data_IF_580626311488
#
_entry.id   IF_580626311488
#
_cell.length_a   1.000
_cell.length_b   1.000
_cell.length_c   1.000
_cell.angle_alpha   90.00
_cell.angle_beta   90.00
_cell.angle_gamma   90.00
#
_symmetry.space_group_name_H-M   'P 1'
#
loop_
_entity.id
_entity.type
_entity.pdbx_description
1 polymer ?
#
# COMPACT_ATOMS: atom_id res chain seq x y z
N UNK A 1 26.74 30.48 -40.50
CA UNK A 1 27.42 29.68 -39.26
C UNK A 1 26.25 29.28 -38.54
N UNK A 2 25.30 28.59 -38.48
CA UNK A 2 24.58 28.22 -37.67
C UNK A 2 25.13 27.20 -36.63
N UNK A 3 25.67 27.64 -35.36
CA UNK A 3 25.61 26.40 -34.11
C UNK A 3 24.46 26.02 -33.83
N UNK A 4 24.41 24.80 -33.83
CA UNK A 4 23.06 24.39 -33.66
C UNK A 4 23.54 23.79 -32.16
N UNK A 5 23.51 24.26 -30.81
CA UNK A 5 23.50 23.99 -29.74
C UNK A 5 22.17 22.85 -29.26
N UNK A 6 23.07 21.34 -29.38
CA UNK A 6 22.83 20.37 -29.38
C UNK A 6 22.51 20.74 -27.93
N UNK A 7 21.42 20.73 -27.20
CA UNK A 7 20.76 20.58 -25.62
C UNK A 7 20.46 19.54 -25.13
N UNK A 8 21.23 18.81 -25.05
CA UNK A 8 21.37 17.07 -24.35
C UNK A 8 21.32 16.96 -23.25
N UNK A 9 19.22 17.27 -23.15
CA UNK A 9 18.73 17.32 -21.80
C UNK A 9 18.62 15.57 -21.53
N UNK A 10 19.95 15.54 -20.35
CA UNK A 10 20.46 14.38 -19.75
C UNK A 10 19.01 14.20 -18.94
N UNK A 11 18.16 13.49 -19.39
CA UNK A 11 16.96 12.80 -18.01
C UNK A 11 17.78 12.12 -17.56
N UNK A 12 17.79 13.02 -15.95
CA UNK A 12 18.64 12.05 -15.17
C UNK A 12 17.27 11.04 -14.81
N UNK A 13 17.34 10.05 -15.30
CA UNK A 13 16.51 8.39 -14.74
C UNK A 13 16.83 8.19 -13.85
N UNK A 14 16.12 8.88 -12.51
CA UNK A 14 16.39 8.28 -10.80
C UNK A 14 16.42 6.38 -10.78
N UNK A 15 16.95 5.94 -10.98
CA UNK A 15 16.72 4.47 -11.35
C UNK A 15 16.40 3.93 -9.54
N UNK A 16 14.89 3.35 -9.74
CA UNK A 16 14.21 3.13 -8.36
C UNK A 16 14.36 1.83 -8.22
N UNK A 17 15.02 0.92 -7.02
CA UNK A 17 15.55 -0.49 -7.39
C UNK A 17 13.65 -0.84 -6.31
N UNK A 18 13.05 -0.14 -5.26
CA UNK A 18 12.05 -0.58 -4.80
C UNK A 18 10.89 0.27 -5.06
N UNK A 19 10.16 -1.38 -4.96
CA UNK A 19 8.31 -1.20 -5.45
C UNK A 19 7.83 0.14 -4.85
N UNK A 20 6.93 0.97 -5.59
CA UNK A 20 5.97 1.92 -5.43
C UNK A 20 4.65 1.48 -5.21
N UNK A 21 4.13 0.38 -5.64
CA UNK A 21 3.19 -0.47 -5.24
C UNK A 21 2.70 -0.58 -4.37
N UNK A 22 1.02 0.22 -3.99
CA UNK A 22 0.83 0.69 -2.36
C UNK A 22 -0.66 -0.19 -2.66
N UNK A 23 -1.02 -1.05 -3.14
CA UNK A 23 -2.15 -1.58 -3.38
C UNK A 23 -1.92 -2.85 -2.17
N UNK A 24 -1.92 -2.80 -0.83
CA UNK A 24 -1.82 -3.74 0.06
C UNK A 24 -3.22 -4.01 0.67
N UNK A 25 -3.73 -4.93 0.79
CA UNK A 25 -5.03 -5.61 0.83
C UNK A 25 -6.27 -5.10 0.19
N UNK A 26 -7.05 -6.31 -0.35
CA UNK A 26 -8.43 -5.91 -1.09
C UNK A 26 -9.03 -4.94 -0.66
N UNK A 27 -9.00 -4.36 0.50
CA UNK A 27 -9.79 -3.11 0.32
C UNK A 27 -9.19 -2.13 -0.25
N UNK A 28 -7.93 -1.61 -0.13
CA UNK A 28 -6.63 -0.98 -0.92
C UNK A 28 -7.61 -1.03 -2.26
N UNK A 29 -6.99 -2.58 -2.87
CA UNK A 29 -7.12 -2.79 -4.24
C UNK A 29 -8.36 -2.31 -4.37
N UNK A 30 -9.42 -2.60 -4.51
CA UNK A 30 -11.07 -2.15 -4.70
C UNK A 30 -11.62 -1.01 -4.69
N UNK A 31 -10.73 0.09 -4.14
CA UNK A 31 -11.22 1.17 -3.72
C UNK A 31 -10.34 1.80 -4.54
N UNK A 32 -9.21 1.50 -5.54
CA UNK A 32 -8.26 1.96 -6.48
C UNK A 32 -6.69 3.03 -5.40
N UNK A 33 -6.92 2.28 -4.06
CA UNK A 33 -5.74 2.98 -3.18
C UNK A 33 -6.55 4.30 -2.69
N UNK A 34 -7.96 4.40 -2.96
CA UNK A 34 -8.31 5.85 -2.51
C UNK A 34 -8.70 5.57 -0.69
N UNK A 35 -7.49 5.39 0.26
CA UNK A 35 -7.74 5.02 1.32
C UNK A 35 -6.87 5.57 2.43
N UNK A 36 -6.37 6.76 1.94
CA UNK A 36 -5.57 7.72 2.96
C UNK A 36 -6.15 8.35 4.23
N UNK A 37 -7.44 8.65 4.12
CA UNK A 37 -8.09 8.94 5.29
C UNK A 37 -9.35 7.68 5.43
N UNK A 38 -9.95 7.62 6.69
CA UNK A 38 -11.37 7.06 7.29
C UNK A 38 -10.35 6.28 8.43
N UNK A 39 -11.32 5.18 8.63
CA UNK A 39 -10.92 4.63 9.96
C UNK A 39 -11.08 3.12 9.89
N UNK A 40 -9.86 2.77 9.52
CA UNK A 40 -9.80 1.42 8.88
C UNK A 40 -8.53 0.79 9.35
N UNK A 41 -8.26 -0.38 10.00
CA UNK A 41 -7.48 -0.88 10.65
C UNK A 41 -6.39 -1.50 9.67
N UNK A 42 -6.89 -1.79 8.24
CA UNK A 42 -6.07 -2.39 7.54
C UNK A 42 -5.16 -1.13 6.65
N UNK A 43 -5.90 0.15 6.63
CA UNK A 43 -4.91 1.23 6.45
C UNK A 43 -4.30 1.65 7.16
N UNK A 44 -4.68 1.09 8.06
CA UNK A 44 -3.07 1.65 9.45
C UNK A 44 -2.49 0.87 9.23
N UNK A 45 -2.45 0.24 9.17
CA UNK A 45 -1.29 -1.17 9.14
C UNK A 45 -0.39 -1.22 8.11
N UNK A 46 -0.66 -0.72 6.91
CA UNK A 46 -0.08 -1.05 5.66
C UNK A 46 0.01 0.57 4.96
N UNK A 47 -0.93 1.49 5.10
CA UNK A 47 -0.68 3.14 4.33
C UNK A 47 -0.74 4.02 5.70
N UNK A 48 -1.61 5.09 5.98
CA UNK A 48 -1.42 5.80 7.16
C UNK A 48 -1.77 5.24 8.39
N UNK A 49 -0.64 5.37 8.95
CA UNK A 49 -0.65 4.74 10.44
C UNK A 49 -1.50 5.96 11.85
N UNK A 50 -1.88 6.83 11.10
CA UNK A 50 -2.43 8.04 11.82
C UNK A 50 -4.32 7.14 12.09
N UNK A 51 -4.29 6.36 11.18
CA UNK A 51 -5.80 5.47 11.42
C UNK A 51 -5.37 4.12 12.31
N UNK A 52 -4.37 4.27 12.95
CA UNK A 52 -4.45 3.19 13.89
C UNK A 52 -4.65 3.75 15.58
N UNK A 53 -4.91 5.14 15.57
CA UNK A 53 -4.87 5.76 17.07
C UNK A 53 -5.74 5.58 17.79
N UNK A 54 -7.28 4.86 17.31
CA UNK A 54 -8.55 3.99 18.07
C UNK A 54 -8.36 2.87 18.26
N UNK A 55 -7.59 2.23 17.79
CA UNK A 55 -7.25 0.17 18.13
C UNK A 55 -7.23 -0.03 19.06
N UNK A 56 -8.13 -0.56 19.93
CA UNK A 56 -7.62 -1.60 21.20
C UNK A 56 -7.68 -2.71 20.79
N UNK A 57 -8.34 -3.39 19.73
CA UNK A 57 -8.48 -4.81 19.20
C UNK A 57 -7.26 -5.68 18.36
N UNK A 58 -6.70 -6.86 18.63
CA UNK A 58 -5.91 -7.50 18.12
C UNK A 58 -6.44 -8.07 16.83
N UNK A 59 -5.64 -7.25 15.50
CA UNK A 59 -6.44 -7.81 14.12
C UNK A 59 -4.87 -7.92 13.50
N UNK A 60 -5.36 -9.18 13.01
CA UNK A 60 -4.49 -10.20 11.89
C UNK A 60 -4.97 -9.96 10.57
N UNK A 61 -4.42 -9.51 9.49
CA UNK A 61 -4.89 -9.00 8.16
C UNK A 61 -3.52 -9.88 7.65
N UNK A 62 -4.27 -10.76 6.39
CA UNK A 62 -3.12 -11.66 5.56
C UNK A 62 -3.83 -11.64 3.83
N UNK A 63 -2.57 -11.87 3.25
CA UNK A 63 -3.32 -11.04 1.63
C UNK A 63 -2.44 -11.79 0.35
N UNK A 64 -2.53 -12.31 -0.73
CA UNK A 64 -1.92 -12.65 -1.51
C UNK A 64 -2.68 -12.27 -3.16
N UNK A 65 -1.80 -12.09 -3.56
CA UNK A 65 -2.00 -11.78 -5.28
C UNK A 65 -1.03 -11.99 -6.09
N UNK A 66 -1.12 -12.44 -7.16
CA UNK A 66 -0.56 -12.18 -8.50
C UNK A 66 -0.29 -10.97 -9.33
N UNK A 67 0.60 -10.16 -8.96
CA UNK A 67 0.36 -9.06 -9.51
C UNK A 67 0.27 -9.24 -11.37
N UNK A 68 -0.98 -8.44 -11.95
CA UNK A 68 -0.97 -8.62 -13.37
C UNK A 68 -1.09 -9.73 -14.00
N UNK A 69 -1.84 -10.89 -13.02
CA UNK A 69 -2.29 -11.84 -13.22
C UNK A 69 -0.71 -12.93 -13.85
N UNK A 70 0.16 -12.14 -13.27
CA UNK A 70 1.40 -12.87 -13.90
C UNK A 70 1.87 -13.98 -12.55
N UNK A 71 2.00 -15.30 -12.89
CA UNK A 71 2.43 -16.08 -11.75
C UNK A 71 3.65 -16.32 -11.26
N UNK A 72 4.45 -15.70 -12.32
CA UNK A 72 5.66 -15.65 -11.87
C UNK A 72 5.90 -14.01 -10.85
N UNK A 73 5.07 -13.18 -10.39
CA UNK A 73 5.41 -11.80 -10.06
C UNK A 73 3.99 -12.12 -8.48
N UNK A 74 3.91 -13.10 -7.46
CA UNK A 74 3.35 -13.37 -6.45
C UNK A 74 3.63 -11.92 -5.54
N UNK A 75 2.89 -11.35 -4.94
CA UNK A 75 2.89 -10.20 -3.91
C UNK A 75 2.24 -11.01 -1.96
N UNK A 76 3.20 -11.35 -1.48
CA UNK A 76 1.87 -11.47 0.12
C UNK A 76 2.42 -10.96 0.72
N UNK A 77 1.67 -10.63 1.82
CA UNK A 77 1.45 -9.11 2.92
C UNK A 77 0.89 -9.95 4.36
N UNK A 78 1.60 -9.61 5.43
CA UNK A 78 1.27 -9.73 6.48
C UNK A 78 1.01 -8.75 7.65
N UNK A 79 -0.23 -8.76 8.36
CA UNK A 79 -0.37 -6.70 9.35
C UNK A 79 -0.71 -7.47 10.36
N UNK A 80 -0.47 -7.34 11.39
CA UNK A 80 -0.72 -7.29 12.96
C UNK A 80 -0.89 -5.92 13.53
N UNK A 81 -2.43 -5.67 13.99
CA UNK A 81 -2.22 -4.60 15.29
C UNK A 81 -2.88 -5.21 16.52
N UNK A 82 -2.35 -4.25 17.31
CA UNK A 82 -2.68 -3.92 18.61
C UNK A 82 -2.94 -3.00 19.82
N UNK A 83 -3.06 -1.95 20.27
CA UNK A 83 -3.54 -1.08 21.31
C UNK A 83 -2.45 0.66 20.42
N UNK A 84 -3.19 0.47 19.00
CA UNK A 84 -2.53 1.85 18.56
C UNK A 84 -1.12 1.25 17.98
N UNK A 85 -0.54 0.05 18.03
CA UNK A 85 1.08 -0.59 17.38
C UNK A 85 0.04 -1.54 16.03
N UNK A 86 0.88 -1.02 15.14
CA UNK A 86 1.13 -2.09 14.19
C UNK A 86 2.62 -2.33 13.47
N UNK A 87 2.51 -4.32 13.16
CA UNK A 87 3.38 -4.84 12.38
C UNK A 87 3.09 -5.22 11.08
N UNK A 88 3.70 -4.59 10.32
CA UNK A 88 3.33 -5.44 8.84
C UNK A 88 5.24 -5.66 8.06
N UNK A 89 4.21 -7.08 7.28
CA UNK A 89 5.55 -7.36 6.62
C UNK A 89 4.18 -7.58 4.95
N UNK A 90 5.67 -7.08 3.78
CA UNK A 90 5.26 -7.35 2.63
C UNK A 90 6.34 -8.19 2.04
N UNK A 91 5.95 -8.89 0.83
CA UNK A 91 6.88 -9.53 0.03
C UNK A 91 6.22 -9.83 -1.36
N UNK A 92 7.11 -9.34 -2.59
CA UNK A 92 6.97 -9.31 -3.79
C UNK A 92 8.39 -9.84 -4.32
N UNK A 93 8.06 -11.30 -5.11
CA UNK A 93 9.23 -12.05 -5.74
C UNK A 93 9.11 -12.44 -7.24
N UNK A 94 10.49 -12.38 -7.96
CA UNK A 94 10.16 -13.22 -9.19
C UNK A 94 10.64 -14.11 -9.46
N UNK A 95 9.57 -15.42 -9.71
CA UNK A 95 10.03 -16.18 -9.84
C UNK A 95 10.02 -16.97 -11.24
N UNK A 96 11.17 -17.62 -11.42
CA UNK A 96 11.06 -18.90 -13.21
C UNK A 96 11.44 -19.92 -12.86
N UNK A 97 10.64 -20.85 -13.43
CA UNK A 97 11.20 -22.32 -12.85
C UNK A 97 11.78 -22.79 -11.61
N UNK A 98 10.73 -22.20 -10.25
CA UNK A 98 11.41 -22.46 -9.25
C UNK A 98 12.56 -21.65 -8.78
N UNK A 99 13.16 -20.55 -9.23
CA UNK A 99 14.27 -19.95 -9.26
C UNK A 99 13.67 -18.93 -8.78
N UNK A 100 13.96 -18.22 -7.61
CA UNK A 100 13.82 -16.44 -7.45
C UNK A 100 14.71 -15.77 -8.06
N UNK A 101 14.68 -15.39 -8.77
CA UNK A 101 15.06 -13.94 -9.22
C UNK A 101 15.54 -12.70 -9.23
N UNK A 102 14.48 -12.12 -8.43
CA UNK A 102 14.48 -11.38 -7.55
C UNK A 102 13.57 -11.40 -5.87
N UNK A 103 13.93 -10.85 -4.95
CA UNK A 103 12.65 -10.47 -4.07
C UNK A 103 12.97 -9.16 -3.26
N UNK A 104 11.57 -8.71 -3.06
CA UNK A 104 11.84 -7.62 -2.29
C UNK A 104 10.71 -7.59 -1.15
N UNK A 105 11.38 -7.19 0.17
CA UNK A 105 10.71 -7.44 1.68
C UNK A 105 10.76 -6.46 2.10
N UNK A 106 9.50 -5.91 2.56
CA UNK A 106 9.57 -4.71 3.49
C UNK A 106 8.94 -5.37 5.01
N UNK A 107 9.27 -4.45 6.17
CA UNK A 107 8.84 -4.95 7.29
C UNK A 107 8.83 -3.21 7.84
N UNK A 108 7.65 -2.98 8.28
CA UNK A 108 6.77 -2.09 9.00
C UNK A 108 6.52 -1.81 10.70
N UNK A 109 7.11 -1.26 11.28
CA UNK A 109 6.35 -0.94 12.79
C UNK A 109 5.83 0.73 12.89
N UNK A 110 4.75 0.45 12.57
CA UNK A 110 3.70 1.65 13.11
C UNK A 110 3.14 2.00 14.19
N UNK A 111 2.85 2.87 14.94
CA UNK A 111 1.54 3.77 15.82
C UNK A 111 1.01 4.67 15.62
N UNK A 112 0.21 4.86 15.94
CA UNK A 112 -1.21 5.90 15.98
C UNK A 112 -1.19 6.33 17.02
N UNK A 113 -1.26 8.01 17.40
CA UNK A 113 -1.28 8.98 18.44
C UNK A 113 -2.60 9.57 18.12
N UNK A 114 -3.59 9.90 19.34
CA UNK A 114 -4.63 10.70 19.42
C UNK A 114 -3.71 11.86 19.86
N UNK A 115 -3.72 13.43 19.36
CA UNK A 115 -3.02 14.34 19.54
C UNK A 115 -4.40 15.30 20.57
N UNK A 116 -5.87 14.98 19.48
CA UNK A 116 -6.72 16.32 20.43
C UNK A 116 -8.17 14.98 20.36
N UNK A 117 -9.03 14.94 21.09
CA UNK A 117 -10.30 14.41 20.73
C UNK A 117 -11.22 15.13 21.90
N UNK A 118 -12.46 15.46 21.16
CA UNK A 118 -13.60 16.18 22.14
C UNK A 118 -14.76 14.69 21.77
N UNK A 119 -15.78 15.48 21.84
CA UNK A 119 -16.85 14.76 21.00
C UNK A 119 -17.38 14.79 19.59
N UNK A 120 -16.77 16.06 19.19
CA UNK A 120 -17.44 16.00 17.79
C UNK A 120 -16.23 15.58 16.30
N UNK A 121 -14.86 15.90 17.48
CA UNK A 121 -13.54 16.68 16.92
C UNK A 121 -12.36 15.60 17.32
N UNK A 122 -11.71 14.83 16.58
CA UNK A 122 -10.77 14.18 16.41
C UNK A 122 -9.35 14.31 15.69
N UNK A 123 -8.22 14.95 16.53
CA UNK A 123 -7.06 15.17 15.61
C UNK A 123 -5.76 13.80 15.45
N UNK A 124 -5.78 13.34 14.87
CA UNK A 124 -4.73 11.63 14.94
C UNK A 124 -2.98 12.30 14.51
N UNK A 125 -2.09 11.32 15.01
CA UNK A 125 -0.95 11.53 14.37
C UNK A 125 -0.60 9.93 14.17
N UNK A 126 0.45 9.39 13.26
CA UNK A 126 0.90 8.11 12.76
C UNK A 126 2.41 8.27 12.65
N UNK A 127 3.01 7.65 12.78
CA UNK A 127 4.20 7.42 12.36
C UNK A 127 5.02 5.75 11.98
N UNK A 128 5.59 5.64 11.27
CA UNK A 128 5.99 4.49 11.00
C UNK A 128 7.40 4.05 10.51
N UNK A 129 8.19 3.12 11.10
CA UNK A 129 9.05 2.85 10.44
C UNK A 129 9.32 1.81 9.57
N UNK A 130 10.20 1.96 8.20
CA UNK A 130 9.87 1.06 7.37
C UNK A 130 11.28 0.21 6.90
N UNK A 131 11.65 -0.69 7.17
CA UNK A 131 12.79 -1.82 7.04
C UNK A 131 13.03 -2.49 5.41
N UNK A 132 13.72 -2.14 4.47
CA UNK A 132 13.15 -2.60 3.06
C UNK A 132 14.83 -3.66 2.75
N UNK A 133 14.13 -4.64 2.53
CA UNK A 133 15.75 -5.60 1.86
C UNK A 133 15.08 -6.00 0.21
N UNK A 134 16.18 -5.58 -0.74
CA UNK A 134 15.54 -6.08 -1.87
C UNK A 134 17.18 -6.91 -2.77
N UNK A 135 16.97 -8.59 -2.63
CA UNK A 135 17.70 -9.71 -3.14
C UNK A 135 17.85 -9.13 -4.71
N UNK A 136 18.84 -9.30 -5.65
CA UNK A 136 18.76 -8.91 -6.94
C UNK A 136 18.79 -10.62 -7.70
N UNK A 137 18.73 -11.46 -6.55
CA UNK A 137 19.05 -12.87 -6.90
C UNK A 137 20.03 -13.34 -7.49
N UNK A 138 20.28 -14.22 -8.75
CA UNK A 138 21.23 -14.39 -9.77
C UNK A 138 20.84 -14.09 -10.98
N UNK A 139 22.02 -13.84 -12.07
CA UNK A 139 22.18 -13.35 -13.15
C UNK A 139 21.39 -14.11 -14.28
N UNK A 140 20.56 -14.12 -15.34
CA UNK A 140 20.50 -15.07 -15.99
C UNK A 140 21.17 -16.54 -16.39
N UNK A 141 22.41 -16.36 -15.80
CA UNK A 141 23.56 -17.62 -16.35
C UNK A 141 23.41 -18.06 -17.90
N UNK A 142 23.95 -18.66 -18.25
CA UNK A 142 24.72 -18.96 -19.97
C UNK A 142 22.93 -19.76 -20.65
N UNK A 143 22.33 -20.24 -19.56
CA UNK A 143 21.20 -20.83 -20.30
C UNK A 143 20.17 -19.94 -20.51
N UNK A 144 20.05 -19.00 -19.26
CA UNK A 144 19.37 -17.79 -19.49
C UNK A 144 18.05 -18.25 -18.67
N UNK A 145 17.97 -19.36 -18.01
CA UNK A 145 17.19 -19.83 -16.81
C UNK A 145 17.48 -19.00 -15.23
N UNK A 146 18.29 -18.41 -14.68
CA UNK A 146 19.23 -18.29 -13.41
C UNK A 146 20.31 -19.69 -13.02
N UNK A 147 19.88 -21.05 -13.62
CA UNK A 147 20.78 -21.89 -13.28
C UNK A 147 22.67 -21.40 -13.69
N UNK A 148 23.25 -21.91 -13.02
CA UNK A 148 24.81 -20.98 -12.66
C UNK A 148 25.02 -19.46 -13.24
N UNK A 149 24.04 -18.69 -12.72
CA UNK A 149 24.12 -17.98 -12.65
C UNK A 149 25.12 -17.05 -11.39
N UNK A 150 25.09 -15.51 -11.62
CA UNK A 150 26.44 -15.21 -10.56
C UNK A 150 25.15 -14.81 -9.71
N UNK A 151 25.40 -14.64 -8.58
CA UNK A 151 24.60 -13.68 -7.39
C UNK A 151 24.98 -12.68 -7.15
N UNK A 152 24.17 -11.67 -7.59
CA UNK A 152 24.00 -10.35 -7.80
C UNK A 152 24.22 -9.42 -6.59
N UNK A 153 23.94 -9.68 -5.26
CA UNK A 153 23.97 -9.49 -4.25
C UNK A 153 22.45 -8.96 -3.62
N UNK A 154 22.85 -8.44 -2.34
CA UNK A 154 21.54 -7.20 -2.02
C UNK A 154 21.66 -6.07 -1.44
N UNK A 155 20.45 -4.91 -1.56
CA UNK A 155 20.49 -3.82 -1.46
C UNK A 155 19.52 -3.59 -0.03
N UNK A 156 19.79 -2.93 0.91
CA UNK A 156 19.06 -2.39 1.84
C UNK A 156 18.93 -1.40 2.14
N UNK A 157 17.28 -0.23 3.05
CA UNK A 157 16.66 0.55 3.16
C UNK A 157 16.48 0.43 4.44
N UNK A 158 16.29 1.89 4.82
CA UNK A 158 15.11 2.40 5.49
C UNK A 158 14.65 3.61 5.48
N UNK A 159 12.83 3.56 5.45
CA UNK A 159 12.23 4.84 5.49
C UNK A 159 11.14 5.33 6.86
N UNK A 160 11.32 6.30 6.61
CA UNK A 160 10.16 6.63 7.84
C UNK A 160 9.07 7.85 7.58
N UNK A 161 8.17 6.92 7.54
CA UNK A 161 7.09 7.57 7.29
C UNK A 161 5.53 8.58 8.31
N UNK A 162 5.17 9.40 8.01
CA UNK A 162 4.02 10.01 8.84
C UNK A 162 3.09 10.29 8.24
N UNK A 163 1.99 10.28 9.36
CA UNK A 163 0.66 10.77 8.98
C UNK A 163 0.00 11.45 9.87
N UNK A 164 -1.32 12.30 8.74
CA UNK A 164 -2.26 13.02 9.80
C UNK A 164 -3.07 12.53 9.54
N UNK A 165 -4.41 12.41 10.51
CA UNK A 165 -5.78 13.00 10.18
C UNK A 165 -7.07 13.64 11.59
N UNK A 166 -7.61 14.48 10.41
CA UNK A 166 -8.63 15.14 10.98
C UNK A 166 -10.06 14.37 10.88
N UNK A 167 -10.78 14.39 12.17
CA UNK A 167 -12.01 13.88 12.18
C UNK A 167 -13.15 14.15 12.52
N UNK A 168 -14.34 14.79 11.72
CA UNK A 168 -15.34 15.87 12.41
C UNK A 168 -16.60 14.69 11.80
N UNK A 169 -17.34 15.07 13.29
CA UNK A 169 -18.53 14.62 13.29
C UNK A 169 -18.40 12.99 13.07
N UNK A 170 -17.53 11.90 12.95
CA UNK A 170 -17.29 10.96 12.27
C UNK A 170 -17.55 10.64 11.12
N UNK A 171 -17.96 12.06 10.53
CA UNK A 171 -18.38 11.23 8.90
C UNK A 171 -17.40 12.44 8.00
N UNK A 172 -16.78 13.35 8.64
CA UNK A 172 -15.90 13.40 7.58
C UNK A 172 -14.27 13.52 7.74
N UNK A 173 -13.61 13.15 7.23
CA UNK A 173 -11.99 12.37 7.24
C UNK A 173 -11.70 13.37 6.35
N UNK A 174 -10.66 14.30 6.99
CA UNK A 174 -9.31 14.97 6.39
C UNK A 174 -7.59 14.16 6.49
N UNK A 175 -7.06 13.67 5.85
CA UNK A 175 -5.54 13.58 5.95
C UNK A 175 -4.76 13.56 4.95
N UNK A 176 -3.49 13.71 5.32
CA UNK A 176 -2.49 13.97 4.72
C UNK A 176 -0.93 12.85 5.00
N UNK A 177 -0.36 12.32 4.28
CA UNK A 177 0.63 11.05 4.47
C UNK A 177 1.46 10.84 3.62
N UNK A 178 2.68 10.77 4.25
CA UNK A 178 3.96 11.55 3.78
C UNK A 178 4.68 9.56 3.87
N UNK A 179 5.23 9.14 3.08
CA UNK A 179 5.71 8.14 2.75
C UNK A 179 7.26 8.20 2.21
N UNK A 180 8.20 7.95 3.20
CA UNK A 180 9.98 7.65 3.67
C UNK A 180 9.92 9.33 2.97
N UNK A 181 9.06 9.94 4.22
CA UNK A 181 9.18 11.30 4.69
C UNK A 181 11.48 11.68 4.72
N UNK A 182 12.00 10.59 4.96
CA UNK A 182 13.60 10.13 5.22
C UNK A 182 13.44 8.90 4.59
N UNK A 183 14.96 8.84 4.08
CA UNK A 183 15.26 7.49 3.91
C UNK A 183 16.50 7.45 3.33
N UNK A 184 17.02 5.94 4.05
CA UNK A 184 18.55 5.67 3.71
C UNK A 184 19.04 4.39 2.60
N UNK A 185 19.62 4.44 2.07
CA UNK A 185 19.71 3.31 1.06
C UNK A 185 21.17 2.82 1.70
N UNK A 186 21.93 1.90 1.72
CA UNK A 186 23.19 1.00 2.36
C UNK A 186 23.90 0.90 0.91
N UNK A 187 25.14 1.29 0.55
CA UNK A 187 26.09 1.08 0.03
C UNK A 187 25.77 2.36 -1.15
N UNK A 188 25.14 2.80 -1.23
CA UNK A 188 24.51 3.88 -2.47
C UNK A 188 24.93 5.00 -2.34
N UNK A 189 26.75 5.20 -3.25
CA UNK A 189 27.37 6.49 -3.32
C UNK A 189 26.73 7.66 -4.64
N UNK A 190 25.56 6.72 -4.95
CA UNK A 190 24.61 7.62 -5.35
C UNK A 190 23.38 8.60 -5.05
N UNK A 191 23.40 8.63 -3.92
CA UNK A 191 22.68 9.54 -3.52
C UNK A 191 20.92 9.16 -3.77
N UNK A 192 20.71 7.87 -4.23
CA UNK A 192 19.41 7.04 -4.09
C UNK A 192 18.44 6.89 -3.65
N UNK A 193 17.45 7.70 -3.57
CA UNK A 193 16.49 7.48 -2.23
C UNK A 193 15.15 6.47 -2.31
N UNK A 194 14.42 6.30 -1.53
CA UNK A 194 13.21 5.35 -1.46
C UNK A 194 11.95 6.34 -2.56
N UNK A 195 11.58 5.67 -2.91
CA UNK A 195 10.26 6.67 -3.56
C UNK A 195 9.22 7.03 -2.63
N UNK A 196 9.28 8.39 -2.39
CA UNK A 196 8.66 8.98 -1.45
C UNK A 196 7.36 9.99 -2.35
N UNK A 197 6.39 9.74 -1.66
CA UNK A 197 5.06 9.55 -1.88
C UNK A 197 4.29 10.66 -1.05
N UNK A 198 3.67 11.55 -1.69
CA UNK A 198 2.68 12.37 -0.74
C UNK A 198 1.22 12.32 -1.11
N UNK A 199 0.40 11.77 0.18
CA UNK A 199 -1.29 11.46 -0.03
C UNK A 199 -1.81 12.59 0.49
N UNK A 200 -3.10 13.22 -0.17
CA UNK A 200 -4.37 13.95 0.70
C UNK A 200 -5.18 13.25 -0.03
N UNK A 201 -6.43 12.86 1.27
CA UNK A 201 -7.25 12.00 1.28
C UNK A 201 -8.69 12.66 1.73
N UNK A 202 -9.46 12.62 1.32
CA UNK A 202 -11.18 12.61 1.79
C UNK A 202 -11.61 11.97 2.09
N UNK A 203 -12.76 11.52 3.09
CA UNK A 203 -13.60 10.55 3.33
C UNK A 203 -14.86 10.57 3.60
N UNK A 204 -16.18 10.72 3.36
CA UNK A 204 -17.18 11.38 3.74
C UNK A 204 -18.04 9.74 3.91
N UNK A 205 -18.66 9.83 5.35
CA UNK A 205 -19.81 9.14 5.22
C UNK A 205 -21.31 9.48 5.55
N UNK A 206 -21.83 9.62 3.95
CA UNK A 206 -23.32 10.41 4.32
C UNK A 206 -24.05 9.76 5.04
N UNK A 207 -24.28 7.83 5.20
CA UNK A 207 -24.80 7.50 5.57
C UNK A 207 -23.80 6.25 6.45
N UNK A 208 -24.40 5.43 7.11
CA UNK A 208 -23.50 4.75 8.06
C UNK A 208 -22.99 3.41 6.71
N UNK A 209 -23.46 3.14 6.08
CA UNK A 209 -22.99 1.81 5.34
C UNK A 209 -22.42 2.57 4.31
N UNK A 210 -22.58 3.31 3.81
CA UNK A 210 -21.71 4.02 2.79
C UNK A 210 -20.76 5.09 3.34
N UNK A 211 -19.66 4.70 2.56
CA UNK A 211 -18.17 5.62 2.36
C UNK A 211 -18.23 5.95 0.92
N UNK A 212 -17.56 7.50 0.97
CA UNK A 212 -16.82 7.69 -0.46
C UNK A 212 -15.31 8.33 -0.15
N UNK A 213 -14.37 7.85 -0.77
CA UNK A 213 -12.96 8.62 -0.82
C UNK A 213 -12.50 8.81 -1.84
N UNK A 214 -11.92 10.36 -1.41
CA UNK A 214 -11.35 10.97 -2.80
C UNK A 214 -9.56 11.21 -2.28
N UNK A 215 -8.59 10.56 -3.14
CA UNK A 215 -7.54 10.69 -2.79
C UNK A 215 -6.40 11.15 -4.14
N UNK A 216 -5.56 12.70 -3.48
CA UNK A 216 -4.82 13.02 -4.47
C UNK A 216 -3.43 11.99 -3.85
N UNK A 217 -2.72 11.56 -4.94
CA UNK A 217 -1.19 10.96 -4.38
C UNK A 217 -0.36 11.39 -5.83
N UNK A 218 0.90 11.86 -4.95
CA UNK A 218 2.17 12.17 -5.70
C UNK A 218 3.28 11.66 -5.42
N UNK A 219 4.21 11.21 -6.58
CA UNK A 219 5.28 10.56 -6.31
C UNK A 219 6.03 11.52 -6.52
N UNK A 220 7.02 12.04 -5.63
CA UNK A 220 8.28 12.97 -5.88
C UNK A 220 8.71 12.51 -6.99
N UNK A 221 9.26 13.17 -8.08
CA UNK A 221 9.61 13.28 -9.02
C UNK A 221 9.36 13.04 -10.46
N UNK A 222 7.88 12.39 -10.02
CA UNK A 222 6.65 12.85 -11.29
C UNK A 222 5.99 13.86 -11.32
N UNK A 223 6.15 14.48 -12.64
CA UNK A 223 4.74 15.72 -13.43
C UNK A 223 3.41 15.58 -12.72
N UNK A 224 3.25 14.35 -12.95
CA UNK A 224 1.81 13.41 -12.74
C UNK A 224 1.44 13.45 -11.56
N UNK A 225 -0.34 13.80 -10.89
CA UNK A 225 -0.53 13.62 -9.64
C UNK A 225 -1.65 12.42 -10.12
N UNK A 226 -2.15 11.41 -9.01
CA UNK A 226 -2.61 10.24 -9.26
C UNK A 226 -4.03 11.04 -8.61
N UNK A 227 -5.05 10.83 -9.22
CA UNK A 227 -6.62 11.19 -8.55
C UNK A 227 -7.08 9.84 -8.34
N UNK A 228 -7.48 9.83 -6.80
CA UNK A 228 -8.26 8.32 -6.71
C UNK A 228 -9.28 8.46 -5.94
N UNK A 229 -10.49 7.69 -6.53
CA UNK A 229 -11.60 7.71 -5.77
C UNK A 229 -12.18 6.05 -5.22
N UNK A 230 -13.22 6.28 -4.80
CA UNK A 230 -13.38 5.02 -3.81
C UNK A 230 -14.78 5.10 -3.12
N UNK A 231 -15.27 4.22 -3.32
CA UNK A 231 -16.96 3.97 -3.05
C UNK A 231 -17.07 2.22 -2.00
N UNK A 232 -17.64 2.25 -1.22
CA UNK A 232 -17.90 1.18 -0.04
C UNK A 232 -18.98 1.48 0.30
N UNK A 233 -20.21 0.39 0.24
CA UNK A 233 -21.25 0.00 0.58
C UNK A 233 -21.36 -1.31 1.33
N UNK A 234 -22.22 -1.58 2.42
CA UNK A 234 -22.30 -2.30 3.21
C UNK A 234 -23.80 -2.51 3.29
N UNK A 235 -23.69 -3.87 2.13
CA UNK A 235 -24.93 -4.08 1.81
C UNK A 235 -26.02 -4.94 3.04
N UNK A 236 -25.16 -5.56 3.59
CA UNK A 236 -25.30 -6.26 5.05
C UNK A 236 -24.78 -6.31 5.87
N UNK A 237 -24.86 -6.62 7.33
CA UNK A 237 -23.67 -6.88 8.44
C UNK A 237 -22.93 -7.85 7.70
N UNK A 238 -22.70 -8.76 7.27
CA UNK A 238 -21.72 -9.57 6.75
C UNK A 238 -21.21 -9.48 5.06
N UNK A 239 -22.01 -8.36 4.52
CA UNK A 239 -21.25 -8.47 2.90
C UNK A 239 -21.44 -6.76 2.73
N UNK A 240 -20.08 -6.29 1.93
CA UNK A 240 -19.56 -5.48 1.38
C UNK A 240 -19.46 -5.46 0.24
N UNK A 241 -19.81 -4.41 -0.78
CA UNK A 241 -19.32 -4.25 -2.25
C UNK A 241 -18.35 -2.79 -1.81
N UNK A 242 -17.35 -2.60 -2.82
CA UNK A 242 -16.32 -1.63 -3.30
C UNK A 242 -16.02 -1.40 -4.44
N UNK A 243 -15.76 -0.21 -5.14
CA UNK A 243 -15.34 0.13 -6.22
C UNK A 243 -14.44 1.01 -6.55
N UNK A 244 -13.32 1.53 -7.04
CA UNK A 244 -12.89 2.26 -7.11
C UNK A 244 -12.31 2.83 -8.85
N UNK A 245 -11.84 3.71 -8.95
CA UNK A 245 -11.27 4.92 -9.97
C UNK A 245 -10.13 5.20 -10.08
N UNK A 246 -8.96 5.53 -10.38
CA UNK A 246 -7.50 5.66 -10.59
C UNK A 246 -7.37 6.54 -12.09
N UNK A 247 -7.32 7.77 -11.95
CA UNK A 247 -6.48 8.49 -12.96
C UNK A 247 -4.50 8.65 -12.96
N UNK A 248 -4.38 8.67 -13.69
CA UNK A 248 -2.70 8.37 -14.46
C UNK A 248 -1.78 7.18 -13.49
N UNK A 249 -1.92 5.97 -13.87
CA UNK A 249 -2.89 5.49 -15.27
C UNK A 249 -4.29 5.14 -14.99
N UNK A 250 -5.10 5.49 -16.05
CA UNK A 250 -6.55 4.80 -15.67
C UNK A 250 -6.77 3.47 -15.58
N UNK A 251 -6.94 3.00 -14.04
CA UNK A 251 -7.74 1.94 -13.74
C UNK A 251 -8.91 2.09 -13.08
N UNK A 252 -9.74 0.20 -13.26
CA UNK A 252 -10.80 0.46 -12.22
C UNK A 252 -10.30 -0.72 -11.53
N UNK A 253 -11.18 -0.49 -10.23
CA UNK A 253 -11.21 -1.79 -9.59
C UNK A 253 -12.64 -1.82 -8.56
N UNK A 254 -12.76 -3.29 -8.44
CA UNK A 254 -14.15 -3.76 -7.64
C UNK A 254 -13.52 -4.78 -7.36
N UNK A 255 -14.70 -5.16 -5.74
CA UNK A 255 -14.21 -6.45 -4.89
C UNK A 255 -15.27 -6.30 -3.74
N UNK A 256 -15.51 -7.44 -3.12
CA UNK A 256 -16.56 -7.39 -2.01
C UNK A 256 -15.44 -8.23 -1.06
N UNK A 257 -16.22 -8.22 0.70
CA UNK A 257 -16.11 -8.40 1.57
C UNK A 257 -17.51 -9.50 1.92
N UNK A 258 -16.98 -10.20 2.88
CA UNK A 258 -17.71 -11.37 3.29
C UNK A 258 -17.28 -11.69 4.90
N UNK A 259 -17.93 -11.03 5.40
CA UNK A 259 -17.18 -10.84 6.91
C UNK A 259 -18.19 -11.32 8.38
N UNK A 260 -18.23 -10.60 9.52
CA UNK A 260 -18.64 -10.64 10.55
C UNK A 260 -18.93 -12.59 10.56
N UNK A 261 -17.76 -12.94 10.24
CA UNK A 261 -18.02 -14.81 10.35
C UNK A 261 -17.82 -15.16 11.88
N UNK A 262 -18.86 -15.64 12.75
CA UNK A 262 -18.06 -15.79 14.12
C UNK A 262 -17.43 -17.02 14.26
N UNK A 263 -16.45 -17.22 14.52
CA UNK A 263 -15.81 -18.32 14.80
C UNK A 263 -15.80 -18.47 16.43
N UNK A 264 -16.25 -19.77 17.18
CA UNK A 264 -15.75 -19.67 18.46
C UNK A 264 -16.68 -18.83 19.31
N UNK A 265 -17.23 -17.83 18.70
CA UNK A 265 -17.85 -16.54 19.62
C UNK A 265 -16.85 -16.10 20.33
N UNK A 266 -15.24 -16.21 19.68
CA UNK A 266 -14.32 -15.67 20.15
C UNK A 266 -13.71 -14.40 19.43
N UNK A 267 -13.98 -14.97 17.88
CA UNK A 267 -12.70 -14.58 16.94
C UNK A 267 -13.74 -14.02 15.32
N UNK A 268 -13.85 -12.57 14.85
CA UNK A 268 -14.61 -12.28 13.87
C UNK A 268 -13.20 -12.81 12.38
N UNK A 269 -14.12 -13.25 11.78
CA UNK A 269 -13.31 -13.56 10.60
C UNK A 269 -13.84 -12.60 8.92
N UNK A 270 -13.06 -12.02 8.51
CA UNK A 270 -13.58 -11.79 7.13
C UNK A 270 -12.83 -11.95 6.22
N UNK A 271 -13.24 -12.15 4.92
CA UNK A 271 -12.83 -12.71 4.00
C UNK A 271 -12.88 -11.40 2.66
N UNK A 272 -12.35 -11.38 1.83
CA UNK A 272 -12.28 -10.59 0.77
C UNK A 272 -11.52 -10.43 -0.70
N UNK A 273 -12.17 -9.93 -1.44
CA UNK A 273 -11.78 -10.47 -2.80
C UNK A 273 -11.56 -9.06 -3.71
N UNK A 274 -11.07 -8.82 -4.65
CA UNK A 274 -10.77 -7.69 -4.95
C UNK A 274 -10.02 -7.41 -6.66
N UNK A 275 -10.44 -7.39 -7.38
CA UNK A 275 -9.20 -6.84 -8.80
C UNK A 275 -9.01 -5.38 -8.92
N UNK A 276 -8.09 -5.40 -9.73
CA UNK A 276 -7.60 -4.02 -10.53
C UNK A 276 -7.39 -4.05 -11.84
N UNK A 277 -7.68 -3.14 -12.45
CA UNK A 277 -7.70 -3.26 -14.13
C UNK A 277 -6.36 -2.72 -14.39
N UNK A 278 -5.56 -3.25 -15.55
CA UNK A 278 -4.85 -2.38 -15.86
C UNK A 278 -4.49 -1.89 -17.37
N UNK A 279 -3.92 -1.29 -17.80
CA UNK A 279 -4.16 -0.28 -19.36
C UNK A 279 -3.71 -1.20 -20.52
N UNK A 280 -2.38 -2.20 -19.97
CA UNK A 280 -1.89 -2.54 -21.43
C UNK A 280 -1.60 -4.19 -20.78
N UNK A 281 -1.28 -5.16 -18.67
CA UNK A 281 -1.66 -5.66 -18.65
C UNK A 281 -2.65 -6.37 -17.90
N UNK A 282 -2.52 -7.82 -17.84
CA UNK A 282 -3.73 -8.38 -17.30
C UNK A 282 -3.97 -8.07 -15.66
N UNK A 283 -5.51 -8.41 -15.20
CA UNK A 283 -5.92 -7.65 -14.32
C UNK A 283 -5.44 -8.38 -13.18
N UNK A 284 -4.81 -7.63 -12.02
CA UNK A 284 -4.66 -8.52 -11.05
C UNK A 284 -5.47 -8.59 -9.86
N UNK A 285 -5.87 -9.88 -9.24
CA UNK A 285 -6.59 -10.30 -8.48
C UNK A 285 -5.81 -10.26 -6.72
N UNK A 286 -6.85 -9.85 -6.31
CA UNK A 286 -5.97 -10.27 -4.54
C UNK A 286 -7.28 -10.52 -3.91
N UNK A 287 -6.85 -11.54 -2.56
CA UNK A 287 -7.15 -11.94 -1.38
C UNK A 287 -6.87 -11.73 -0.22
N UNK A 288 -8.08 -11.45 0.39
CA UNK A 288 -7.48 -10.97 2.02
C UNK A 288 -8.05 -11.49 2.96
N UNK A 289 -7.59 -12.35 3.92
CA UNK A 289 -8.09 -12.72 5.43
C UNK A 289 -7.99 -11.50 6.48
N UNK A 290 -8.93 -11.60 6.96
CA UNK A 290 -8.61 -10.75 8.75
C UNK A 290 -9.65 -11.50 10.01
N UNK A 291 -9.08 -11.65 10.71
CA UNK A 291 -9.08 -11.87 12.21
C UNK A 291 -8.92 -11.09 13.39
N UNK A 292 -10.09 -10.78 13.61
CA UNK A 292 -10.10 -9.56 14.70
C UNK A 292 -10.57 -10.51 15.94
N UNK A 293 -9.88 -10.41 17.38
CA UNK A 293 -9.62 -10.92 18.51
C UNK A 293 -10.77 -9.88 19.63
#
# INVERSE_FOLDING_TARGET
>A
MKYILSIILLSISFSQVFSSYDYLGSRATAMSAAITSGDHIESGIFHNPAQLSNNSNITIISGYSNLYGLDFLPLSHVGISKNNYALSFKNISTEFNGNTLSSETALGVAKGFNLYSDRQSLIQMGLRFNFYSYDFGESAGTEGDGSNGINLGSSNASGFDIGFQGVLNKKYYVAYYIKNISSYIEGSSLGLNLPKTMSIGLSYLPYKDLVTSLDINQLSGNKDSEIRFGIEYKLMESFKIRTGLQSNPNRFSAGFEFGNIKLANLYTCNFSYSFLTHHVLPTTHQFSLSVKF
#
